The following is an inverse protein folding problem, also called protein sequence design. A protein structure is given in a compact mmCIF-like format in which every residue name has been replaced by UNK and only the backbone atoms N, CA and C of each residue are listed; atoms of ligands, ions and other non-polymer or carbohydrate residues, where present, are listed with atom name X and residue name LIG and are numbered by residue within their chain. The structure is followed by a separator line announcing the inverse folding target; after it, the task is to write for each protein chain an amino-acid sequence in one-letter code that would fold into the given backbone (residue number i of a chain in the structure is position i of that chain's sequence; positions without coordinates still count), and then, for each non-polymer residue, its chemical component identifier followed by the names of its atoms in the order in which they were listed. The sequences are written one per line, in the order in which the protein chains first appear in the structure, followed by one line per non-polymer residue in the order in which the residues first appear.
data_IF_578271916549
#
_entry.id   IF_578271916549
#
_cell.length_a   1.000
_cell.length_b   1.000
_cell.length_c   1.000
_cell.angle_alpha   90.00
_cell.angle_beta   90.00
_cell.angle_gamma   90.00
#
_symmetry.space_group_name_H-M   'P 1'
#
loop_
_entity.id
_entity.type
_entity.pdbx_description
1 polymer ?
#
# COMPACT_ATOMS: atom_id res chain seq x y z
N UNK A 1 26.05 -9.82 0.19
CA UNK A 1 25.04 -11.28 -0.03
C UNK A 1 24.70 -11.42 -0.83
N UNK A 2 24.72 -13.13 -1.37
CA UNK A 2 23.71 -13.50 -2.63
C UNK A 2 22.59 -14.18 -2.19
N UNK A 3 21.28 -14.43 -2.66
CA UNK A 3 20.06 -15.08 -2.00
C UNK A 3 20.22 -16.42 -1.56
N UNK A 4 21.23 -17.38 -2.11
CA UNK A 4 21.52 -18.48 -1.36
C UNK A 4 22.22 -18.12 0.02
N UNK A 5 23.15 -17.76 -0.28
CA UNK A 5 23.72 -17.17 1.02
C UNK A 5 22.97 -16.93 2.30
N UNK A 6 22.39 -16.03 2.13
CA UNK A 6 20.95 -15.48 2.75
C UNK A 6 19.68 -16.45 3.13
N UNK A 7 19.45 -17.70 2.36
CA UNK A 7 18.53 -18.78 2.56
C UNK A 7 18.99 -19.98 3.37
N UNK A 8 20.50 -20.03 3.12
CA UNK A 8 21.16 -21.13 3.63
C UNK A 8 21.33 -20.01 5.50
N UNK A 9 21.79 -19.56 5.24
CA UNK A 9 21.65 -18.53 6.97
C UNK A 9 20.34 -18.68 7.71
N UNK A 10 19.28 -17.99 7.01
CA UNK A 10 18.17 -18.28 7.25
C UNK A 10 17.50 -19.52 7.52
N UNK A 11 17.66 -20.44 7.00
CA UNK A 11 17.49 -22.04 7.37
C UNK A 11 18.54 -22.61 8.79
N UNK A 12 19.64 -22.03 8.64
CA UNK A 12 20.21 -22.40 9.91
C UNK A 12 19.57 -21.21 11.45
N UNK A 13 18.72 -20.61 11.18
CA UNK A 13 18.13 -20.17 11.91
C UNK A 13 18.00 -18.57 12.26
N UNK A 14 19.06 -18.11 11.19
CA UNK A 14 19.48 -16.26 11.35
C UNK A 14 18.48 -15.49 10.93
N UNK A 15 17.86 -15.03 11.90
CA UNK A 15 17.46 -13.76 11.52
C UNK A 15 17.28 -12.45 10.82
N UNK A 16 18.39 -11.96 11.81
CA UNK A 16 19.11 -9.96 11.13
C UNK A 16 19.95 -10.65 10.43
N UNK A 17 19.47 -9.64 9.49
CA UNK A 17 19.82 -9.50 7.58
C UNK A 17 19.70 -7.96 7.58
N UNK A 18 19.83 -6.97 8.78
CA UNK A 18 19.36 -5.57 8.54
C UNK A 18 21.05 -4.98 7.66
N UNK A 19 20.70 -3.83 6.76
CA UNK A 19 21.41 -3.23 6.18
C UNK A 19 21.98 -4.15 4.57
N UNK A 20 21.54 -5.10 4.97
CA UNK A 20 22.21 -6.24 3.75
C UNK A 20 21.94 -5.58 2.31
N UNK A 21 22.60 -5.85 1.06
CA UNK A 21 22.44 -5.67 -0.07
C UNK A 21 22.24 -6.62 -1.00
N UNK A 22 20.74 -7.08 -1.28
CA UNK A 22 20.30 -8.14 -1.98
C UNK A 22 19.57 -7.55 -3.71
N UNK A 23 20.23 -6.26 -3.80
CA UNK A 23 19.87 -5.63 -5.44
C UNK A 23 19.49 -6.64 -6.27
N UNK A 24 18.48 -6.86 -7.27
CA UNK A 24 18.39 -7.39 -7.92
C UNK A 24 18.50 -8.97 -7.54
N UNK A 25 18.02 -9.70 -6.18
CA UNK A 25 18.56 -10.55 -5.93
C UNK A 25 16.67 -11.68 -6.02
N UNK A 26 16.98 -12.84 -6.40
CA UNK A 26 15.95 -13.71 -6.32
C UNK A 26 15.12 -14.46 -5.12
N UNK A 27 14.08 -14.26 -4.79
CA UNK A 27 13.65 -14.84 -3.23
C UNK A 27 12.57 -14.95 -3.26
N UNK A 28 11.62 -15.33 -4.70
CA UNK A 28 10.59 -15.98 -5.12
C UNK A 28 10.50 -17.16 -4.31
N UNK A 29 9.41 -16.97 -3.98
CA UNK A 29 8.66 -18.50 -2.96
C UNK A 29 9.67 -18.90 -1.72
N UNK A 30 10.38 -18.23 -1.81
CA UNK A 30 10.67 -18.09 -0.23
C UNK A 30 10.27 -17.47 0.68
N UNK A 31 10.50 -18.76 1.87
CA UNK A 31 9.96 -18.52 3.05
C UNK A 31 10.86 -17.97 4.41
N UNK A 32 10.66 -16.75 4.66
CA UNK A 32 10.84 -15.61 5.16
C UNK A 32 10.76 -14.95 6.27
N UNK A 33 9.65 -15.40 7.10
CA UNK A 33 8.90 -15.02 8.03
C UNK A 33 9.41 -14.72 9.23
N UNK A 34 9.25 -13.06 9.65
CA UNK A 34 9.94 -12.46 10.76
C UNK A 34 11.62 -12.39 10.72
N UNK A 35 11.90 -12.03 9.32
CA UNK A 35 13.41 -11.71 8.81
C UNK A 35 13.58 -10.64 9.01
N UNK A 36 14.59 -9.97 9.42
CA UNK A 36 14.89 -8.19 9.60
C UNK A 36 15.31 -8.17 8.23
N UNK A 37 15.27 -7.29 7.43
CA UNK A 37 15.75 -6.73 6.09
C UNK A 37 15.68 -5.06 6.21
N UNK A 38 15.72 -4.45 7.56
CA UNK A 38 15.49 -2.95 7.69
C UNK A 38 16.73 -2.37 7.03
N UNK A 39 16.62 -1.01 7.13
CA UNK A 39 17.62 -0.90 5.72
C UNK A 39 18.01 -1.20 4.88
N UNK A 40 17.86 -2.47 4.37
CA UNK A 40 18.23 -3.69 3.52
C UNK A 40 18.08 -2.86 1.67
N UNK A 41 19.03 -2.72 1.01
CA UNK A 41 19.09 -2.48 -0.25
C UNK A 41 18.33 -3.61 -1.13
N UNK A 42 17.08 -3.76 -1.32
CA UNK A 42 16.27 -4.68 -2.18
C UNK A 42 15.70 -4.47 -3.28
N UNK A 43 16.81 -3.15 -3.96
CA UNK A 43 16.06 -2.60 -5.01
C UNK A 43 15.92 -3.53 -6.29
N UNK A 44 14.59 -3.63 -7.13
CA UNK A 44 14.78 -4.45 -8.34
C UNK A 44 14.63 -6.05 -7.58
N UNK A 45 14.32 -6.26 -6.38
CA UNK A 45 14.17 -7.96 -5.99
C UNK A 45 13.15 -8.31 -6.46
N UNK A 46 13.57 -9.57 -6.44
CA UNK A 46 11.87 -10.53 -6.77
C UNK A 46 11.69 -11.53 -5.59
N UNK A 47 10.60 -10.95 -5.05
CA UNK A 47 10.15 -11.16 -4.19
C UNK A 47 8.37 -11.88 -4.27
N UNK A 48 8.18 -11.91 -5.48
CA UNK A 48 7.11 -12.76 -6.09
C UNK A 48 6.64 -14.08 -5.09
N UNK A 49 5.56 -14.05 -4.81
CA UNK A 49 5.17 -15.42 -3.92
C UNK A 49 5.61 -15.49 -2.52
N UNK A 50 6.37 -14.94 -2.01
CA UNK A 50 6.99 -14.91 -0.78
C UNK A 50 6.21 -14.91 0.18
N UNK A 51 7.16 -15.39 1.53
CA UNK A 51 6.37 -15.79 2.57
C UNK A 51 7.42 -14.44 3.70
N UNK A 52 6.49 -13.21 3.94
CA UNK A 52 7.31 -12.49 4.88
C UNK A 52 6.39 -11.69 5.83
N UNK A 53 5.63 -12.72 6.42
CA UNK A 53 5.09 -12.56 7.48
C UNK A 53 5.72 -12.25 8.73
N UNK A 54 5.40 -10.78 9.45
CA UNK A 54 5.79 -10.38 10.72
C UNK A 54 7.43 -9.99 9.96
N UNK A 55 7.84 -9.82 8.79
CA UNK A 55 9.20 -9.60 8.56
C UNK A 55 9.49 -7.84 8.69
N UNK A 56 10.79 -7.56 9.15
CA UNK A 56 10.74 -6.17 9.44
C UNK A 56 11.69 -5.56 8.19
N UNK A 57 11.09 -4.69 7.61
CA UNK A 57 12.14 -3.95 6.43
C UNK A 57 11.77 -2.34 6.70
N UNK A 58 11.78 -1.80 7.64
CA UNK A 58 11.89 -0.62 8.06
C UNK A 58 13.17 0.27 7.27
N UNK A 59 12.45 1.13 6.95
CA UNK A 59 13.64 2.23 5.80
C UNK A 59 14.20 1.24 4.44
N UNK A 60 13.79 0.23 4.27
CA UNK A 60 14.25 -0.94 3.32
C UNK A 60 14.15 0.13 1.61
N UNK A 61 14.88 -0.12 0.92
CA UNK A 61 14.81 0.31 -0.54
C UNK A 61 14.43 -0.82 -1.42
N UNK A 62 13.03 -0.28 -1.64
CA UNK A 62 12.09 -2.12 -2.27
C UNK A 62 11.73 -1.17 -3.40
N UNK A 63 12.82 -0.06 -4.16
CA UNK A 63 12.22 0.57 -5.57
C UNK A 63 12.08 -0.66 -6.53
N UNK A 64 10.94 -0.76 -7.60
CA UNK A 64 10.86 -1.47 -8.29
C UNK A 64 10.92 -2.78 -8.17
N UNK A 65 10.87 -3.57 -7.02
CA UNK A 65 10.52 -4.55 -6.56
C UNK A 65 9.41 -5.54 -6.77
N UNK A 66 9.64 -6.70 -7.50
CA UNK A 66 8.71 -7.39 -7.39
C UNK A 66 7.86 -8.08 -6.41
N UNK A 67 6.75 -7.50 -5.57
CA UNK A 67 6.17 -8.19 -4.46
C UNK A 67 4.89 -8.63 -5.07
N UNK A 68 4.50 -9.63 -6.32
CA UNK A 68 3.46 -9.93 -6.52
C UNK A 68 3.07 -10.98 -5.70
N UNK A 69 1.90 -11.36 -5.09
CA UNK A 69 0.82 -12.47 -4.10
C UNK A 69 1.94 -12.70 -3.30
N UNK A 70 2.46 -11.43 -2.68
CA UNK A 70 3.72 -11.55 -1.48
C UNK A 70 2.81 -11.50 -0.18
N UNK A 71 3.13 -12.58 1.24
CA UNK A 71 2.74 -12.40 2.06
C UNK A 71 3.51 -11.48 2.68
N UNK A 72 2.95 -10.60 3.39
CA UNK A 72 3.41 -9.23 4.44
C UNK A 72 2.82 -8.95 5.50
N UNK A 73 1.96 -9.81 6.06
CA UNK A 73 0.79 -9.69 7.13
C UNK A 73 1.50 -9.43 8.31
N UNK A 74 1.05 -8.59 8.73
CA UNK A 74 2.25 -7.60 10.01
C UNK A 74 3.21 -7.26 10.06
N UNK A 75 3.84 -7.15 8.48
CA UNK A 75 4.82 -6.83 8.59
C UNK A 75 5.45 -5.06 8.49
N UNK A 76 6.35 -4.58 8.88
CA UNK A 76 7.08 -3.06 9.02
C UNK A 76 7.77 -2.98 8.28
N UNK A 77 7.10 -1.85 7.61
CA UNK A 77 7.50 -1.18 6.03
C UNK A 77 7.47 -0.06 6.40
N UNK A 78 7.65 0.53 8.06
CA UNK A 78 7.34 1.85 7.91
C UNK A 78 9.13 2.60 7.47
N UNK A 79 8.55 3.95 6.50
CA UNK A 79 9.27 4.80 6.19
C UNK A 79 10.41 4.05 4.91
N UNK A 80 9.95 2.67 4.35
CA UNK A 80 10.35 1.32 3.13
C UNK A 80 10.31 2.63 1.72
N UNK A 81 11.02 2.51 1.02
CA UNK A 81 10.91 2.97 -0.13
C UNK A 81 10.16 1.85 -1.59
N UNK A 82 9.46 2.35 -1.87
CA UNK A 82 8.51 1.09 -2.70
C UNK A 82 7.91 1.80 -3.78
N UNK A 83 8.38 2.58 -4.23
CA UNK A 83 7.91 3.53 -5.86
C UNK A 83 8.38 2.36 -6.91
N UNK A 84 7.13 1.98 -7.52
CA UNK A 84 7.47 1.68 -8.77
C UNK A 84 7.13 0.30 -8.46
N UNK A 85 7.32 -0.29 -7.22
CA UNK A 85 7.05 -1.82 -6.98
C UNK A 85 5.96 -2.12 -7.51
N UNK A 86 5.70 -3.51 -7.47
CA UNK A 86 4.71 -4.36 -8.13
C UNK A 86 4.15 -5.16 -7.10
N UNK A 87 2.84 -4.74 -6.05
CA UNK A 87 2.42 -5.00 -5.06
C UNK A 87 0.98 -6.17 -5.34
N UNK A 88 0.67 -6.21 -7.03
CA UNK A 88 -0.72 -7.11 -7.41
C UNK A 88 -0.88 -8.26 -6.38
N UNK A 89 -2.33 -8.28 -5.98
CA UNK A 89 -2.55 -9.25 -4.89
C UNK A 89 -1.46 -9.87 -3.44
N UNK A 90 -0.79 -8.38 -3.19
CA UNK A 90 0.08 -8.56 -2.19
C UNK A 90 -0.84 -8.86 -0.94
N UNK A 91 -0.58 -9.85 0.12
CA UNK A 91 -1.53 -9.45 1.51
C UNK A 91 -0.70 -9.13 2.47
N UNK A 92 -1.16 -7.66 2.88
CA UNK A 92 -0.64 -7.05 3.98
C UNK A 92 -1.13 -6.29 5.01
N UNK A 93 -2.20 -7.52 5.14
CA UNK A 93 -3.32 -7.24 6.72
C UNK A 93 -2.47 -7.13 8.06
N UNK A 94 -2.49 -5.62 8.26
CA UNK A 94 -2.25 -5.29 9.53
C UNK A 94 -0.84 -5.02 9.52
N UNK A 95 -0.51 -4.45 8.04
CA UNK A 95 0.80 -4.11 7.91
C UNK A 95 1.59 -3.01 8.54
N UNK A 96 2.38 -2.15 8.97
CA UNK A 96 3.00 -0.76 9.05
C UNK A 96 3.49 -0.80 7.97
N UNK A 97 2.94 0.77 6.78
CA UNK A 97 3.45 1.45 6.01
C UNK A 97 3.22 3.07 6.33
N UNK A 98 3.32 3.27 7.40
CA UNK A 98 3.72 4.64 8.16
C UNK A 98 4.77 5.54 7.27
N UNK A 99 4.75 6.72 6.60
CA UNK A 99 5.77 7.30 6.18
C UNK A 99 6.29 6.95 4.94
N UNK A 100 5.99 5.46 4.69
CA UNK A 100 6.21 4.23 3.65
C UNK A 100 6.01 5.99 1.62
N UNK A 101 7.00 5.25 1.06
CA UNK A 101 6.93 6.00 -0.61
C UNK A 101 6.15 4.84 -1.36
N UNK A 102 4.76 4.43 -1.46
CA UNK A 102 4.49 3.94 -2.46
C UNK A 102 4.15 4.95 -4.16
N UNK A 103 4.30 5.85 -4.09
CA UNK A 103 4.13 6.55 -5.76
C UNK A 103 4.33 5.71 -6.72
N UNK A 104 3.81 5.65 -7.69
CA UNK A 104 3.64 4.68 -8.88
C UNK A 104 3.82 3.35 -8.77
N UNK A 105 2.75 2.93 -7.81
CA UNK A 105 3.30 1.37 -7.57
C UNK A 105 1.97 0.82 -7.85
N UNK A 106 2.34 -0.76 -8.07
CA UNK A 106 0.89 -1.80 -8.89
C UNK A 106 0.68 -2.28 -7.71
N UNK A 107 -0.21 -2.11 -7.09
CA UNK A 107 -1.22 -2.23 -5.95
C UNK A 107 -2.73 -2.82 -6.00
N UNK A 108 -2.86 -3.43 -7.30
CA UNK A 108 -4.76 -4.32 -7.78
C UNK A 108 -4.48 -5.37 -7.50
N UNK A 109 -6.05 -5.12 -6.67
CA UNK A 109 -6.66 -6.17 -5.78
C UNK A 109 -5.49 -6.78 -4.58
N UNK A 110 -4.72 -5.22 -3.75
CA UNK A 110 -3.82 -5.84 -2.79
C UNK A 110 -4.60 -5.92 -1.41
N UNK A 111 -4.15 -6.80 -0.39
CA UNK A 111 -5.25 -6.83 0.67
C UNK A 111 -4.49 -5.87 1.64
N UNK A 112 -4.95 -4.50 2.48
CA UNK A 112 -4.47 -3.73 3.13
C UNK A 112 -5.52 -3.86 4.48
N UNK A 113 -6.14 -4.59 4.65
CA UNK A 113 -7.28 -4.31 5.38
C UNK A 113 -6.30 -4.13 7.35
N UNK A 114 -6.73 -3.35 7.75
CA UNK A 114 -6.00 -2.62 8.82
C UNK A 114 -4.82 -2.29 9.17
N UNK A 115 -4.64 -2.29 7.72
CA UNK A 115 -2.62 -1.66 7.85
C UNK A 115 -2.83 -0.41 8.20
N UNK A 116 -1.51 0.01 8.92
CA UNK A 116 -1.89 1.55 9.06
C UNK A 116 -1.00 2.57 7.75
N UNK A 117 -1.26 3.29 6.69
CA UNK A 117 -0.46 4.07 6.17
C UNK A 117 -0.73 5.70 6.29
N UNK A 118 -0.57 5.76 7.76
CA UNK A 118 -0.17 7.19 8.09
C UNK A 118 0.66 8.25 7.54
N UNK A 119 0.42 9.08 7.17
CA UNK A 119 1.49 9.83 6.47
C UNK A 119 2.47 9.45 5.14
N UNK A 120 1.53 7.87 4.80
CA UNK A 120 2.45 7.41 3.20
C UNK A 120 2.29 8.36 2.16
N UNK A 121 3.19 8.05 1.20
CA UNK A 121 2.83 8.29 -0.02
C UNK A 121 2.58 7.84 -1.14
N UNK A 122 1.01 7.91 -1.52
CA UNK A 122 0.27 7.17 -2.51
C UNK A 122 -0.01 7.36 -4.11
N UNK A 123 0.88 8.75 -4.34
CA UNK A 123 0.62 9.38 -5.80
C UNK A 123 0.51 8.75 -6.58
N UNK A 124 -0.09 8.81 -8.15
CA UNK A 124 -0.23 8.04 -8.67
C UNK A 124 -0.47 6.27 -8.48
N UNK A 125 -0.64 6.07 -7.19
CA UNK A 125 -0.46 4.30 -7.11
C UNK A 125 -1.79 3.89 -7.75
N UNK A 126 -1.42 2.35 -8.08
CA UNK A 126 -2.86 1.83 -8.80
C UNK A 126 -3.50 0.60 -7.63
N UNK A 127 -4.45 1.53 -7.18
CA UNK A 127 -5.08 0.64 -6.00
C UNK A 127 -6.63 -0.13 -6.52
N UNK A 128 -6.67 -0.16 -7.83
CA UNK A 128 -7.85 -1.00 -8.42
C UNK A 128 -8.45 -1.88 -7.74
N UNK A 129 -9.72 -2.28 -7.09
CA UNK A 129 -10.20 -2.99 -6.80
C UNK A 129 -9.45 -3.95 -5.24
N UNK A 130 -8.43 -2.86 -4.63
CA UNK A 130 -7.73 -3.08 -3.53
C UNK A 130 -8.80 -3.47 -2.15
N UNK A 131 -8.13 -3.89 -1.36
CA UNK A 131 -9.05 -3.97 0.24
C UNK A 131 -8.25 -3.06 1.00
N UNK A 132 -8.96 -2.05 1.16
CA UNK A 132 -8.74 -0.96 2.55
C UNK A 132 -9.67 -0.67 3.88
N UNK A 133 -10.01 -1.88 3.90
CA UNK A 133 -11.38 -1.83 5.13
C UNK A 133 -10.14 -1.71 6.52
N UNK A 134 -10.80 -0.17 7.30
CA UNK A 134 -10.51 -0.71 8.64
C UNK A 134 -8.51 0.29 8.80
N UNK A 135 -8.59 0.70 7.28
CA UNK A 135 -7.31 1.32 7.65
C UNK A 135 -6.77 2.85 7.78
N UNK A 136 -5.72 2.92 8.53
CA UNK A 136 -5.33 3.89 8.86
C UNK A 136 -4.62 4.33 7.82
N UNK A 137 -5.32 5.62 7.30
CA UNK A 137 -4.98 7.04 6.03
C UNK A 137 -5.14 8.10 6.30
N UNK A 138 -4.53 8.51 7.50
CA UNK A 138 -4.71 9.91 8.23
C UNK A 138 -3.31 10.50 7.56
N UNK A 139 -3.73 11.33 6.64
CA UNK A 139 -2.67 12.49 6.20
C UNK A 139 -2.17 11.96 4.69
N UNK A 140 -2.32 10.70 4.23
CA UNK A 140 -1.81 9.42 3.43
C UNK A 140 -2.01 10.84 2.04
N UNK A 141 -0.80 10.94 1.28
CA UNK A 141 -0.95 11.58 -0.12
C UNK A 141 -1.57 10.17 -1.07
N UNK A 142 -2.66 10.28 -1.49
CA UNK A 142 -3.15 9.46 -2.63
C UNK A 142 -3.85 10.42 -3.74
N UNK A 143 -3.39 11.87 -4.06
CA UNK A 143 -3.57 12.50 -5.06
C UNK A 143 -3.31 11.66 -6.36
N UNK A 144 -4.09 11.63 -7.43
CA UNK A 144 -4.18 10.74 -8.63
C UNK A 144 -4.22 9.42 -8.93
N UNK A 145 -4.29 8.70 -7.26
CA UNK A 145 -4.38 7.38 -7.13
C UNK A 145 -5.63 6.71 -8.07
N UNK A 146 -5.51 5.58 -8.18
CA UNK A 146 -6.90 5.03 -8.65
C UNK A 146 -7.08 4.27 -8.03
N UNK A 147 -8.10 4.05 -7.61
CA UNK A 147 -8.53 3.60 -6.36
C UNK A 147 -10.53 2.97 -6.75
N UNK A 148 -10.38 2.94 -8.29
CA UNK A 148 -11.88 2.31 -8.74
C UNK A 148 -12.32 1.30 -8.53
N UNK A 149 -13.21 0.93 -7.96
CA UNK A 149 -13.97 -0.40 -7.21
C UNK A 149 -13.33 -0.54 -5.44
N UNK A 150 -12.06 -0.14 -5.39
CA UNK A 150 -11.66 -0.44 -4.11
C UNK A 150 -12.81 -0.45 -2.65
N UNK A 151 -12.43 -1.20 -1.37
CA UNK A 151 -13.36 -0.92 -0.78
C UNK A 151 -12.46 -0.30 0.56
N UNK A 152 -13.05 0.96 1.01
CA UNK A 152 -12.53 1.73 1.79
C UNK A 152 -13.37 1.77 3.01
N UNK A 153 -14.11 0.93 3.68
CA UNK A 153 -14.94 1.08 4.76
C UNK A 153 -14.46 1.05 5.56
N UNK A 154 -15.06 1.79 6.59
CA UNK A 154 -14.28 2.70 8.00
C UNK A 154 -12.68 2.84 8.03
N UNK A 155 -12.36 3.28 6.84
CA UNK A 155 -11.39 3.71 6.63
C UNK A 155 -10.93 5.06 7.26
N UNK A 156 -9.75 5.47 7.74
CA UNK A 156 -9.48 6.68 8.97
C UNK A 156 -8.58 7.79 7.58
N UNK A 157 -9.61 8.33 6.48
CA UNK A 157 -8.97 9.18 5.65
C UNK A 157 -8.74 10.55 6.67
N UNK A 158 -9.06 11.27 7.51
CA UNK A 158 -8.76 12.48 8.12
C UNK A 158 -7.66 13.16 7.41
N UNK A 159 -7.87 13.94 7.17
CA UNK A 159 -6.48 14.90 6.18
C UNK A 159 -5.89 14.42 5.03
N UNK A 160 -6.59 13.30 4.21
CA UNK A 160 -5.87 12.85 3.27
C UNK A 160 -5.79 13.68 2.42
N UNK A 161 -5.14 13.80 1.18
CA UNK A 161 -5.07 14.04 0.04
C UNK A 161 -5.42 13.05 -1.15
N UNK A 162 -6.52 13.50 -2.20
CA UNK A 162 -7.13 12.67 -2.71
C UNK A 162 -7.72 13.47 -4.09
N UNK A 163 -6.83 14.87 -4.27
CA UNK A 163 -6.99 15.37 -5.44
C UNK A 163 -6.55 14.46 -6.48
N UNK A 164 -7.90 14.61 -7.34
CA UNK A 164 -7.88 14.25 -8.58
C UNK A 164 -7.77 12.28 -8.66
N UNK A 165 -8.14 12.13 -7.37
CA UNK A 165 -8.15 10.31 -7.67
C UNK A 165 -9.44 9.90 -8.43
N UNK A 166 -8.94 8.54 -8.68
CA UNK A 166 -10.69 8.04 -9.19
C UNK A 166 -10.89 7.30 -7.81
N UNK A 167 -11.99 6.83 -7.62
CA UNK A 167 -13.01 6.73 -6.36
C UNK A 167 -14.13 5.87 -7.31
N UNK A 168 -14.49 6.06 -8.53
CA UNK A 168 -15.36 5.67 -9.40
C UNK A 168 -15.33 4.14 -9.07
N UNK A 169 -17.02 3.74 -8.15
CA UNK A 169 -17.55 2.72 -7.70
C UNK A 169 -16.93 2.46 -6.58
N UNK A 170 -16.22 3.17 -5.66
CA UNK A 170 -15.32 2.58 -4.70
C UNK A 170 -16.29 2.56 -3.37
N UNK A 171 -16.48 1.75 -2.55
CA UNK A 171 -16.76 1.79 -0.86
C UNK A 171 -16.49 2.62 -0.35
N UNK A 172 -16.94 3.56 0.19
CA UNK A 172 -16.78 4.77 1.53
C UNK A 172 -17.50 4.51 2.53
N UNK A 173 -18.62 3.31 2.58
CA UNK A 173 -19.17 3.36 3.72
C UNK A 173 -18.38 3.48 5.10
N UNK A 174 -19.01 4.87 5.78
CA UNK A 174 -18.43 4.88 7.20
C UNK A 174 -17.12 5.42 7.55
N UNK A 175 -16.61 5.69 6.53
CA UNK A 175 -14.72 5.96 6.12
C UNK A 175 -15.37 7.40 7.05
N UNK A 176 -13.91 7.74 7.41
CA UNK A 176 -13.84 9.95 8.03
C UNK A 176 -12.94 10.14 7.25
N UNK A 177 -13.53 11.03 6.68
CA UNK A 177 -12.64 11.90 5.69
C UNK A 177 -12.90 13.44 5.78
N UNK A 178 -12.54 13.43 7.57
CA UNK A 178 -13.08 15.03 8.10
C UNK A 178 -11.66 15.48 7.42
N UNK A 179 -11.76 16.49 7.08
CA UNK A 179 -10.41 17.66 6.47
C UNK A 179 -9.86 17.25 5.61
N UNK A 180 -10.28 16.18 4.73
CA UNK A 180 -9.73 15.13 3.44
C UNK A 180 -9.78 16.63 2.27
N UNK A 181 -8.84 16.03 1.33
CA UNK A 181 -9.12 16.93 0.13
C UNK A 181 -9.36 16.27 -0.86
N UNK A 182 -10.74 16.02 -1.55
CA UNK A 182 -11.54 15.50 -2.80
C UNK A 182 -11.08 16.84 -3.80
N UNK A 183 -10.33 17.28 -4.29
CA UNK A 183 -10.88 18.43 -5.20
C UNK A 183 -9.87 17.69 -6.52
N UNK A 184 -11.31 17.88 -7.55
CA UNK A 184 -11.04 17.40 -8.69
C UNK A 184 -10.87 15.69 -8.61
N UNK A 185 -11.28 14.92 -7.45
CA UNK A 185 -11.71 13.48 -7.33
C UNK A 185 -12.96 12.95 -8.41
N UNK A 186 -12.52 11.97 -8.80
CA UNK A 186 -14.16 11.40 -9.22
C UNK A 186 -14.58 10.63 -8.91
N UNK A 187 -16.08 10.70 -8.14
CA UNK A 187 -16.86 10.10 -6.96
C UNK A 187 -18.02 9.48 -7.86
N UNK A 188 -18.00 9.02 -9.24
CA UNK A 188 -18.98 8.11 -9.80
C UNK A 188 -19.57 6.88 -9.59
N UNK A 189 -20.53 6.71 -8.68
CA UNK A 189 -21.00 5.53 -8.05
C UNK A 189 -20.27 5.16 -7.14
N UNK A 190 -19.59 6.20 -6.41
CA UNK A 190 -18.65 5.73 -5.23
C UNK A 190 -20.33 5.59 -4.02
N UNK A 191 -19.67 4.91 -3.13
CA UNK A 191 -20.70 4.86 -1.83
C UNK A 191 -20.38 4.98 -0.65
N UNK A 192 -21.42 6.24 -0.06
CA UNK A 192 -20.47 7.10 1.52
C UNK A 192 -21.69 7.05 2.27
N UNK A 193 -22.48 5.74 2.10
CA UNK A 193 -23.38 5.88 3.30
C UNK A 193 -22.73 5.47 4.89
N UNK A 194 -22.84 7.10 5.60
CA UNK A 194 -22.26 6.82 6.78
C UNK A 194 -20.72 7.57 7.02
N UNK A 195 -20.73 7.83 6.01
CA UNK A 195 -19.04 8.49 5.62
C UNK A 195 -18.82 9.85 6.33
N UNK A 196 -18.39 10.49 6.79
CA UNK A 196 -17.94 11.77 7.60
C UNK A 196 -17.33 13.05 6.52
N UNK A 197 -17.32 14.33 6.52
CA UNK A 197 -16.95 14.83 5.41
C UNK A 197 -17.07 16.23 6.00
N UNK A 198 -16.58 16.18 7.52
CA UNK A 198 -16.81 17.80 8.02
C UNK A 198 -15.29 18.08 7.97
N UNK A 199 -15.58 19.54 6.88
CA UNK A 199 -14.02 20.19 6.88
C UNK A 199 -13.62 19.30 5.29
N UNK A 200 -14.12 18.61 4.89
CA UNK A 200 -13.53 17.68 3.70
C UNK A 200 -13.69 19.28 2.63
N UNK A 201 -13.06 18.75 1.75
CA UNK A 201 -12.94 20.04 0.39
C UNK A 201 -13.33 19.08 -1.14
N UNK A 202 -14.28 19.24 -1.15
CA UNK A 202 -14.77 18.91 -2.74
C UNK A 202 -15.04 19.54 -4.17
N UNK A 203 -14.50 20.76 -4.65
CA UNK A 203 -14.02 21.66 -5.42
C UNK A 203 -13.97 20.97 -6.41
N UNK A 204 -14.34 20.85 -7.81
CA UNK A 204 -14.31 20.32 -9.01
C UNK A 204 -14.40 18.76 -8.81
N UNK A 205 -15.04 17.94 -7.52
CA UNK A 205 -15.23 16.90 -7.64
C UNK A 205 -16.08 16.24 -8.42
N UNK A 206 -16.63 15.37 -9.05
CA UNK A 206 -17.38 14.56 -10.71
C UNK A 206 -18.40 14.35 -9.61
N UNK A 207 -19.10 13.73 -9.14
CA UNK A 207 -19.80 12.99 -8.77
C UNK A 207 -21.38 12.52 -9.80
N UNK A 208 -21.38 12.88 -11.20
CA UNK A 208 -22.42 12.32 -11.80
C UNK A 208 -21.85 12.19 -13.08
N UNK A 209 -21.62 10.74 -13.31
CA UNK A 209 -21.47 10.09 -14.86
C UNK A 209 -22.72 10.11 -15.72
N UNK A 210 -22.72 10.77 -16.47
CA UNK A 210 -23.99 10.94 -17.39
C UNK A 210 -23.22 9.59 -18.42
N UNK A 211 -24.07 8.36 -18.08
CA UNK A 211 -23.46 6.97 -19.81
C UNK A 211 -23.21 7.92 -20.77
N UNK A 212 -22.85 7.71 -21.50
CA UNK A 212 -22.75 7.98 -22.66
C UNK A 212 -23.67 6.58 -23.44
N UNK A 213 -24.65 6.94 -23.68
CA UNK A 213 -25.82 5.88 -24.60
C UNK A 213 -25.18 5.34 -26.08
#
# INVERSE_FOLDING_TARGET
MNADELLKRYAAGERNFHETNLKEASLREAFLMHINLACGNLKEINLAFANLTGANLIGANLKNACLVMTKLNGANLSQADLTFARLTGADMIEANLENANLSDTKMIAVNLRGASLYAANLMEANLIDACLDNTNLEKANLSDAKLRGASLRKADLRGAFLCESNLEGADLRQADLSGANLSGAFLCGTQMAGAKLDGAILSGAIQFCVRQV
#
